data_IF_433738732993
#
_entry.id   IF_433738732993
#
_cell.length_a   1.000
_cell.length_b   1.000
_cell.length_c   1.000
_cell.angle_alpha   90.00
_cell.angle_beta   90.00
_cell.angle_gamma   90.00
#
_symmetry.space_group_name_H-M   'P 1'
#
loop_
_entity.id
_entity.type
_entity.pdbx_description
1 polymer ?
#
# COMPACT_ATOMS: atom_id res chain seq x y z
N UNK A 1 26.08 -19.36 -7.36
CA UNK A 1 25.20 -17.87 -7.25
C UNK A 1 25.74 -16.60 -8.09
N UNK A 2 25.03 -15.96 -8.78
CA UNK A 2 25.03 -14.41 -8.77
C UNK A 2 26.42 -13.61 -8.17
N UNK A 3 27.51 -13.55 -8.70
CA UNK A 3 28.81 -12.78 -8.00
C UNK A 3 27.93 -11.20 -7.91
N UNK A 4 27.28 -10.51 -8.89
CA UNK A 4 26.84 -9.33 -8.42
C UNK A 4 25.33 -9.20 -8.01
N UNK A 5 24.57 -7.74 -7.42
CA UNK A 5 23.55 -8.14 -6.91
C UNK A 5 22.89 -7.79 -8.33
N UNK A 6 21.40 -8.11 -8.05
CA UNK A 6 20.15 -7.59 -9.35
C UNK A 6 20.43 -6.72 -9.64
N UNK A 7 20.19 -6.02 -10.67
CA UNK A 7 19.87 -4.38 -10.96
C UNK A 7 18.29 -4.00 -11.09
N UNK A 8 17.77 -3.18 -10.36
CA UNK A 8 16.63 -2.66 -10.27
C UNK A 8 16.59 -2.43 -11.44
N UNK A 9 15.15 -2.02 -12.42
CA UNK A 9 15.17 -1.25 -13.33
C UNK A 9 13.43 -0.85 -12.74
N UNK A 10 13.36 0.06 -12.76
CA UNK A 10 11.97 1.06 -12.49
C UNK A 10 11.72 1.39 -14.27
N UNK A 11 11.00 0.03 -14.83
CA UNK A 11 10.36 0.31 -15.94
C UNK A 11 9.46 1.62 -16.60
N UNK A 12 8.39 1.54 -15.76
CA UNK A 12 7.80 2.95 -15.74
C UNK A 12 8.45 4.70 -15.94
N UNK A 13 9.39 4.78 -14.69
CA UNK A 13 10.35 5.83 -14.78
C UNK A 13 11.32 5.50 -15.73
N UNK A 14 11.92 4.54 -16.21
CA UNK A 14 12.95 4.40 -17.49
C UNK A 14 12.28 4.90 -18.67
N UNK A 15 10.93 4.36 -19.66
CA UNK A 15 10.60 4.65 -20.06
C UNK A 15 10.18 5.93 -20.59
N UNK A 16 9.20 6.63 -19.49
CA UNK A 16 9.30 7.94 -19.39
C UNK A 16 10.39 9.04 -19.83
N UNK A 17 11.51 9.16 -19.30
CA UNK A 17 13.02 9.45 -19.85
C UNK A 17 13.61 9.02 -21.01
N UNK A 18 13.57 7.52 -21.84
CA UNK A 18 14.01 7.15 -22.78
C UNK A 18 12.74 7.09 -24.25
N UNK A 19 11.55 7.58 -23.77
CA UNK A 19 10.73 7.77 -25.59
C UNK A 19 11.72 8.47 -26.66
N UNK A 20 12.43 9.22 -26.08
CA UNK A 20 12.72 10.24 -27.37
C UNK A 20 13.73 9.81 -28.18
N UNK A 21 14.33 8.50 -27.01
CA UNK A 21 15.65 7.47 -27.72
C UNK A 21 15.44 7.25 -29.34
N UNK A 22 16.24 7.13 -30.19
CA UNK A 22 15.84 5.38 -31.11
C UNK A 22 15.99 4.23 -30.22
N UNK A 23 15.33 3.07 -31.09
CA UNK A 23 16.13 2.28 -30.95
C UNK A 23 17.62 1.60 -30.37
N UNK A 24 18.11 2.28 -31.01
CA UNK A 24 20.38 1.86 -30.73
C UNK A 24 20.52 2.92 -29.90
N UNK A 25 20.21 3.99 -29.59
CA UNK A 25 20.47 5.27 -28.67
C UNK A 25 19.85 4.29 -27.26
N UNK A 26 18.72 3.26 -27.21
CA UNK A 26 18.00 3.08 -25.98
C UNK A 26 19.05 1.88 -25.52
N UNK A 27 19.18 1.21 -26.46
CA UNK A 27 20.18 -0.04 -26.47
C UNK A 27 21.13 0.17 -25.82
N UNK A 28 21.97 0.96 -26.51
CA UNK A 28 23.14 1.78 -25.59
C UNK A 28 23.31 2.45 -24.32
N UNK A 29 22.25 3.24 -24.02
CA UNK A 29 22.49 3.36 -22.78
C UNK A 29 21.69 2.60 -21.71
N UNK A 30 21.09 1.59 -22.07
CA UNK A 30 20.70 0.02 -21.12
C UNK A 30 21.81 -0.50 -21.22
N UNK A 31 23.06 -0.44 -22.35
CA UNK A 31 24.33 -1.54 -22.16
C UNK A 31 25.35 -0.55 -21.47
N UNK A 32 25.08 0.64 -21.54
CA UNK A 32 26.20 1.33 -20.29
C UNK A 32 25.38 1.69 -18.94
N UNK A 33 24.25 1.26 -18.79
CA UNK A 33 24.23 1.57 -17.25
C UNK A 33 24.17 -0.12 -16.75
N UNK A 34 24.35 -1.18 -17.34
CA UNK A 34 24.52 -2.11 -17.07
C UNK A 34 26.18 -2.40 -16.63
N UNK A 35 26.63 -1.88 -17.55
CA UNK A 35 28.37 -1.79 -17.34
C UNK A 35 28.20 -0.90 -15.95
N UNK A 36 27.97 0.17 -15.89
CA UNK A 36 28.12 1.05 -14.70
C UNK A 36 27.56 0.37 -12.96
N UNK A 37 26.55 -0.42 -13.40
CA UNK A 37 26.05 -1.33 -12.25
C UNK A 37 27.40 -2.58 -11.94
N UNK A 38 27.91 -2.77 -12.78
CA UNK A 38 29.06 -3.70 -12.85
C UNK A 38 30.14 -3.30 -12.10
N UNK A 39 30.44 -2.53 -12.50
CA UNK A 39 31.84 -1.71 -12.22
C UNK A 39 31.55 -0.93 -10.42
N UNK A 40 30.24 -0.95 -10.24
CA UNK A 40 29.91 -0.17 -8.58
C UNK A 40 29.52 1.54 -8.79
N UNK A 41 28.99 1.58 -9.98
CA UNK A 41 28.31 2.93 -9.93
C UNK A 41 29.09 4.15 -11.41
N UNK A 42 30.04 4.22 -11.57
CA UNK A 42 30.68 4.59 -12.55
C UNK A 42 31.48 3.91 -13.59
N UNK A 43 31.96 4.65 -14.64
CA UNK A 43 33.05 4.53 -16.39
C UNK A 43 33.98 5.31 -16.05
N UNK A 44 34.87 4.92 -16.91
CA UNK A 44 36.02 5.68 -17.14
C UNK A 44 35.41 6.62 -18.19
N UNK A 45 35.25 8.04 -18.09
CA UNK A 45 35.21 9.07 -18.92
C UNK A 45 35.74 8.99 -20.68
N UNK A 46 35.84 7.69 -21.12
CA UNK A 46 37.28 7.32 -22.37
C UNK A 46 36.11 7.19 -23.33
N UNK A 47 35.95 7.63 -24.49
CA UNK A 47 34.93 7.17 -25.58
C UNK A 47 35.49 5.87 -26.47
N UNK A 48 36.59 5.47 -26.14
CA UNK A 48 36.50 4.13 -26.76
C UNK A 48 36.40 2.95 -26.23
N UNK A 49 36.09 3.22 -24.71
CA UNK A 49 36.30 2.31 -23.13
C UNK A 49 34.41 2.18 -23.63
N UNK A 50 33.94 3.76 -23.91
CA UNK A 50 32.43 3.67 -23.47
C UNK A 50 31.76 2.96 -24.87
N UNK A 51 32.18 3.39 -25.81
CA UNK A 51 31.80 2.54 -27.02
C UNK A 51 31.79 0.98 -26.91
N UNK A 52 32.94 0.60 -26.23
CA UNK A 52 33.32 -0.76 -26.25
C UNK A 52 32.32 -1.58 -25.17
N UNK A 53 31.87 -0.68 -23.97
CA UNK A 53 30.70 -1.62 -23.47
C UNK A 53 29.61 -0.85 -23.97
N UNK A 54 29.40 0.05 -24.84
CA UNK A 54 28.08 -0.10 -25.49
C UNK A 54 28.02 -1.06 -26.77
N UNK A 55 28.60 -1.55 -26.88
CA UNK A 55 28.69 -2.48 -28.04
C UNK A 55 28.80 -1.99 -29.51
N UNK A 56 28.96 -0.62 -29.62
CA UNK A 56 28.91 0.28 -30.57
C UNK A 56 30.31 0.67 -31.31
N UNK A 57 30.59 0.96 -32.99
CA UNK A 57 32.09 1.21 -32.95
C UNK A 57 31.42 2.63 -32.97
N UNK A 58 33.17 2.76 -32.94
CA UNK A 58 33.72 4.60 -31.92
C UNK A 58 33.16 5.59 -33.16
N UNK A 59 32.90 5.22 -34.61
CA UNK A 59 32.20 6.57 -35.04
C UNK A 59 31.20 6.60 -34.97
N UNK A 60 30.15 5.64 -34.66
CA UNK A 60 29.03 5.65 -34.25
C UNK A 60 28.46 6.03 -32.70
N UNK A 61 29.59 5.76 -31.75
CA UNK A 61 29.73 6.40 -30.86
C UNK A 61 29.63 8.24 -30.95
N UNK A 62 30.87 8.40 -31.10
CA UNK A 62 30.30 9.90 -31.68
C UNK A 62 29.28 10.84 -31.85
N UNK A 63 28.40 9.93 -32.60
CA UNK A 63 27.24 10.29 -32.90
C UNK A 63 26.07 10.45 -31.69
N UNK A 64 26.25 9.48 -30.93
CA UNK A 64 25.49 8.96 -29.79
C UNK A 64 25.27 9.77 -28.86
N UNK A 65 27.13 10.14 -28.35
CA UNK A 65 27.57 10.58 -27.21
C UNK A 65 26.97 11.55 -27.24
N UNK A 66 26.95 12.35 -27.68
CA UNK A 66 26.15 13.88 -27.29
C UNK A 66 24.56 13.79 -26.05
N UNK A 67 23.77 12.83 -26.69
CA UNK A 67 22.59 12.32 -26.36
C UNK A 67 22.56 11.24 -24.73
N UNK A 68 23.82 10.67 -25.18
CA UNK A 68 23.84 9.91 -23.95
C UNK A 68 24.44 10.80 -23.13
N UNK A 69 25.15 11.27 -22.93
CA UNK A 69 26.04 12.49 -22.21
C UNK A 69 25.19 13.37 -21.26
N UNK A 70 23.74 13.30 -21.74
CA UNK A 70 22.73 14.15 -21.06
C UNK A 70 21.93 13.57 -19.74
N UNK A 71 22.37 12.16 -19.93
CA UNK A 71 21.76 11.13 -18.77
C UNK A 71 23.24 11.05 -17.71
N UNK A 72 24.16 11.41 -17.90
CA UNK A 72 25.61 11.26 -17.45
C UNK A 72 25.80 12.17 -16.37
N UNK A 73 25.95 12.07 -14.97
CA UNK A 73 26.99 12.85 -14.42
C UNK A 73 28.79 12.71 -14.88
N UNK A 74 29.73 13.94 -15.15
CA UNK A 74 30.51 13.80 -15.50
C UNK A 74 31.28 14.67 -14.04
N UNK A 75 32.01 13.22 -13.71
CA UNK A 75 32.80 13.82 -12.19
C UNK A 75 33.71 15.04 -12.08
N UNK A 76 33.84 15.58 -10.96
CA UNK A 76 34.65 16.96 -10.70
C UNK A 76 36.35 16.81 -11.54
N UNK A 77 36.36 15.82 -11.58
CA UNK A 77 37.97 15.46 -11.93
C UNK A 77 37.96 14.85 -13.68
N UNK A 78 36.28 14.95 -14.18
CA UNK A 78 36.61 14.83 -15.82
C UNK A 78 36.80 13.37 -16.19
N UNK A 79 37.12 12.41 -15.44
CA UNK A 79 37.80 10.75 -15.45
C UNK A 79 36.74 10.16 -15.47
N UNK A 80 35.66 10.19 -15.01
CA UNK A 80 34.54 9.19 -14.68
C UNK A 80 33.05 9.96 -14.89
N UNK A 81 32.22 8.87 -15.82
CA UNK A 81 30.78 9.28 -15.40
C UNK A 81 29.95 8.67 -14.61
N UNK A 82 29.21 9.27 -14.04
CA UNK A 82 27.82 8.13 -13.26
C UNK A 82 26.32 8.34 -13.57
N UNK A 83 25.41 7.57 -13.46
CA UNK A 83 24.30 8.07 -13.26
C UNK A 83 23.99 8.09 -11.81
N UNK A 84 22.76 9.60 -11.89
CA UNK A 84 22.16 9.75 -10.42
C UNK A 84 21.28 9.13 -10.11
N UNK A 85 20.53 8.32 -10.63
CA UNK A 85 19.06 7.55 -10.11
C UNK A 85 20.09 6.38 -10.33
N UNK A 86 21.30 5.29 -10.60
CA UNK A 86 22.20 4.06 -10.33
C UNK A 86 22.59 4.13 -9.41
N UNK A 87 23.13 5.39 -8.96
CA UNK A 87 23.73 5.69 -7.59
C UNK A 87 22.64 5.31 -6.58
N UNK A 88 21.69 6.18 -6.88
CA UNK A 88 20.82 5.79 -5.49
C UNK A 88 20.03 4.21 -5.51
N UNK A 89 19.87 3.90 -6.52
CA UNK A 89 19.98 2.58 -6.66
C UNK A 89 20.97 1.73 -5.73
N UNK A 90 22.05 1.72 -6.27
CA UNK A 90 23.51 1.04 -5.64
C UNK A 90 23.59 1.39 -3.93
N UNK A 91 23.40 2.26 -4.14
CA UNK A 91 23.25 2.98 -2.28
C UNK A 91 21.97 2.33 -1.45
N UNK A 92 20.84 1.90 -1.98
CA UNK A 92 19.35 1.21 -1.94
C UNK A 92 19.71 -0.37 -1.56
N UNK A 93 20.54 -0.62 -2.61
CA UNK A 93 20.68 -2.54 -2.67
C UNK A 93 22.18 -2.53 -1.34
N UNK A 94 22.99 -1.50 -1.41
CA UNK A 94 24.07 -1.78 -0.40
C UNK A 94 23.63 -1.96 0.92
N UNK A 95 22.56 -0.86 1.40
CA UNK A 95 21.51 -0.53 2.84
C UNK A 95 20.93 -2.10 3.26
N UNK A 96 20.10 -2.68 1.50
CA UNK A 96 19.23 -3.49 2.17
C UNK A 96 20.02 -4.59 2.30
N UNK A 97 21.63 -4.90 1.28
CA UNK A 97 22.34 -6.17 2.10
C UNK A 97 22.72 -6.30 3.31
N UNK A 98 23.22 -4.70 3.76
CA UNK A 98 23.50 -5.02 5.21
C UNK A 98 22.46 -4.84 6.22
N UNK A 99 21.61 -4.57 6.07
CA UNK A 99 20.09 -5.11 7.06
C UNK A 99 20.12 -6.36 7.16
N UNK A 100 20.49 -7.02 6.20
CA UNK A 100 19.91 -8.49 6.10
C UNK A 100 20.64 -9.35 6.64
N UNK A 101 22.28 -8.60 6.39
CA UNK A 101 23.44 -9.38 7.05
C UNK A 101 22.93 -9.34 8.77
N UNK A 102 22.82 -7.84 8.93
CA UNK A 102 22.55 -8.18 10.66
C UNK A 102 21.55 -8.60 11.12
N UNK A 103 20.68 -8.39 10.50
CA UNK A 103 19.24 -9.72 11.05
C UNK A 103 19.47 -11.10 10.90
N UNK A 104 20.37 -11.46 10.04
CA UNK A 104 20.85 -12.99 10.08
C UNK A 104 22.04 -12.91 11.36
N UNK A 105 22.54 -11.94 11.34
CA UNK A 105 23.74 -12.20 12.13
C UNK A 105 23.13 -12.69 13.93
N UNK A 106 21.49 -11.20 14.12
CA UNK A 106 20.88 -11.17 15.36
C UNK A 106 20.43 -12.67 15.65
N UNK A 107 20.10 -13.41 14.31
CA UNK A 107 19.32 -15.45 14.35
C UNK A 107 20.34 -15.75 14.98
N UNK A 108 21.70 -16.10 14.57
CA UNK A 108 22.40 -16.53 14.47
C UNK A 108 22.86 -16.94 15.84
N UNK A 109 23.06 -15.82 16.52
CA UNK A 109 23.73 -15.04 17.80
C UNK A 109 22.38 -15.85 18.68
N UNK A 110 21.14 -15.64 18.71
CA UNK A 110 20.38 -16.26 19.31
C UNK A 110 20.70 -17.72 19.22
N UNK A 111 20.68 -18.70 18.84
CA UNK A 111 20.98 -19.63 18.55
C UNK A 111 22.06 -20.34 19.25
N UNK A 112 23.13 -19.91 19.65
CA UNK A 112 24.51 -20.44 19.89
C UNK A 112 25.01 -20.21 21.28
N UNK A 113 23.64 -19.43 22.01
CA UNK A 113 23.59 -20.00 23.53
C UNK A 113 23.50 -21.14 23.88
N UNK A 114 23.97 -21.94 24.37
CA UNK A 114 23.33 -23.52 25.25
C UNK A 114 22.46 -23.36 25.81
N UNK A 115 21.57 -24.19 26.33
CA UNK A 115 20.62 -23.74 27.11
C UNK A 115 21.22 -23.93 28.50
N UNK A 116 21.12 -23.05 29.39
CA UNK A 116 20.96 -23.16 30.82
C UNK A 116 20.72 -24.34 31.27
N UNK A 117 21.32 -25.19 31.73
CA UNK A 117 21.06 -26.43 32.46
C UNK A 117 19.38 -26.52 33.29
N UNK A 118 18.16 -26.98 32.73
CA UNK A 118 17.15 -27.37 33.56
C UNK A 118 17.24 -27.98 34.56
N UNK A 119 17.23 -27.90 35.34
CA UNK A 119 17.02 -28.41 37.08
C UNK A 119 15.78 -28.82 37.32
N UNK A 120 15.30 -30.50 37.02
CA UNK A 120 14.00 -30.68 37.51
C UNK A 120 13.52 -29.96 38.75
N UNK A 121 12.36 -29.74 39.08
CA UNK A 121 11.31 -29.55 39.78
C UNK A 121 10.15 -30.79 40.06
N UNK A 122 10.37 -31.32 41.08
CA UNK A 122 9.06 -32.21 41.38
C UNK A 122 7.76 -31.44 41.67
N UNK A 123 7.24 -31.91 41.68
CA UNK A 123 5.34 -31.66 41.51
C UNK A 123 4.97 -31.62 42.93
N UNK A 124 4.28 -30.76 43.32
CA UNK A 124 3.20 -30.93 44.22
C UNK A 124 2.23 -29.68 44.57
N UNK A 125 1.06 -29.56 44.91
CA UNK A 125 -0.14 -28.61 44.69
C UNK A 125 -0.25 -28.04 45.83
N UNK A 126 -1.40 -26.83 44.87
CA UNK A 126 -2.18 -26.03 46.18
C UNK A 126 -2.35 -24.68 45.58
N UNK A 127 -3.04 -23.79 45.50
CA UNK A 127 -4.05 -22.86 45.73
C UNK A 127 -3.35 -21.06 46.03
N UNK A 128 -3.52 -20.25 44.79
CA UNK A 128 -4.23 -18.82 44.98
C UNK A 128 -2.87 -17.61 44.94
N UNK A 129 -3.59 -17.00 43.57
CA UNK A 129 -3.63 -15.50 43.28
C UNK A 129 -2.48 -14.59 43.61
N UNK A 130 -1.82 -14.39 42.34
CA UNK A 130 -1.18 -12.96 41.83
C UNK A 130 -0.69 -13.12 40.67
N UNK A 131 -0.50 -12.25 39.56
CA UNK A 131 -0.16 -11.98 38.11
C UNK A 131 1.29 -11.41 38.15
N UNK A 132 1.78 -12.44 37.43
CA UNK A 132 2.41 -11.97 35.65
C UNK A 132 3.97 -11.89 35.89
N UNK A 133 4.86 -11.79 35.03
CA UNK A 133 4.99 -12.22 33.72
C UNK A 133 5.73 -14.40 33.19
N UNK A 134 5.34 -14.88 32.25
CA UNK A 134 6.26 -15.00 32.02
C UNK A 134 6.20 -15.62 29.89
N UNK A 135 7.43 -14.41 28.94
CA UNK A 135 7.70 -14.59 27.85
C UNK A 135 7.60 -16.09 27.18
N UNK A 136 6.59 -16.23 26.81
CA UNK A 136 6.78 -17.01 25.94
C UNK A 136 6.64 -16.35 23.84
N UNK A 137 8.11 -16.75 23.49
CA UNK A 137 8.67 -16.30 22.24
C UNK A 137 7.92 -18.04 21.88
N UNK A 138 6.67 -18.43 21.05
CA UNK A 138 6.80 -19.72 20.56
C UNK A 138 7.44 -19.02 18.99
N UNK A 139 8.13 -19.17 18.59
CA UNK A 139 8.99 -19.62 17.31
C UNK A 139 8.38 -20.83 16.35
N UNK A 140 7.73 -20.26 15.34
CA UNK A 140 6.92 -20.88 14.28
C UNK A 140 7.97 -20.64 13.00
N UNK A 141 8.96 -21.63 12.99
CA UNK A 141 9.99 -21.78 11.93
C UNK A 141 8.92 -22.09 10.79
N UNK A 142 9.97 -22.25 9.41
CA UNK A 142 9.94 -22.85 8.35
C UNK A 142 8.63 -22.51 7.64
N UNK A 143 8.84 -21.54 6.67
CA UNK A 143 8.44 -22.43 5.05
C UNK A 143 9.79 -21.53 4.09
N UNK A 144 10.46 -22.45 4.22
CA UNK A 144 11.94 -21.91 2.76
C UNK A 144 10.64 -22.40 2.00
N UNK A 145 10.16 -21.22 1.43
CA UNK A 145 9.58 -21.85 -0.39
C UNK A 145 11.13 -21.75 -1.23
N UNK A 146 10.97 -22.89 -1.48
CA UNK A 146 12.41 -23.19 -2.41
C UNK A 146 11.51 -23.02 -3.41
N UNK A 147 11.85 -21.92 -4.11
CA UNK A 147 11.59 -21.55 -5.68
C UNK A 147 13.12 -22.09 -6.11
N UNK A 148 12.87 -23.47 -6.65
CA UNK A 148 13.31 -24.17 -7.49
C UNK A 148 13.03 -24.01 -8.92
N UNK A 149 13.90 -22.73 -9.68
CA UNK A 149 13.45 -22.73 -10.56
C UNK A 149 13.96 -23.70 -11.33
N UNK A 150 13.10 -24.34 -12.36
CA UNK A 150 13.37 -25.61 -12.85
C UNK A 150 13.95 -25.15 -14.20
N UNK A 151 15.72 -25.26 -14.32
CA UNK A 151 16.14 -24.76 -15.35
C UNK A 151 16.43 -25.97 -16.26
N UNK A 152 15.27 -26.81 -16.74
CA UNK A 152 15.59 -27.81 -17.72
C UNK A 152 14.41 -26.84 -19.09
N UNK A 153 14.85 -26.66 -19.90
CA UNK A 153 14.36 -26.43 -21.22
C UNK A 153 13.93 -27.46 -22.17
N UNK A 154 13.34 -28.35 -22.37
CA UNK A 154 13.20 -29.21 -23.17
C UNK A 154 13.27 -28.17 -24.80
N UNK A 155 14.48 -28.74 -25.85
CA UNK A 155 14.27 -27.95 -26.64
C UNK A 155 13.33 -29.00 -27.49
N UNK A 156 12.49 -28.32 -28.25
CA UNK A 156 12.02 -29.13 -29.61
C UNK A 156 12.43 -29.32 -30.67
N UNK A 157 13.42 -29.92 -31.07
CA UNK A 157 13.49 -29.74 -32.66
C UNK A 157 12.34 -30.54 -33.81
N UNK A 158 12.21 -30.24 -34.61
CA UNK A 158 11.42 -30.78 -35.19
C UNK A 158 11.82 -31.50 -36.25
N UNK A 159 11.76 -33.34 -36.58
CA UNK A 159 11.18 -33.73 -37.93
C UNK A 159 9.96 -34.56 -38.40
N UNK A 160 9.71 -34.59 -39.82
CA UNK A 160 8.20 -35.06 -39.77
C UNK A 160 8.03 -36.40 -40.45
N UNK A 161 7.33 -37.34 -40.20
CA UNK A 161 6.49 -37.60 -41.43
C UNK A 161 4.72 -37.99 -40.86
N UNK A 162 3.90 -37.56 -41.08
CA UNK A 162 3.04 -38.24 -42.66
C UNK A 162 3.11 -39.59 -42.26
N UNK A 163 1.82 -40.49 -42.45
CA UNK A 163 0.68 -40.49 -43.05
C UNK A 163 -0.78 -41.28 -41.63
N UNK A 164 -1.59 -41.15 -42.14
CA UNK A 164 -2.73 -41.57 -41.68
C UNK A 164 -3.14 -43.09 -42.38
N UNK A 165 -4.44 -43.88 -42.26
CA UNK A 165 -5.71 -43.96 -41.92
C UNK A 165 -6.14 -44.72 -40.90
N UNK A 166 -7.47 -44.56 -40.21
CA UNK A 166 -8.14 -45.82 -39.66
C UNK A 166 -8.41 -46.40 -38.51
N UNK A 167 -9.56 -46.31 -37.66
CA UNK A 167 -11.03 -47.22 -37.27
C UNK A 167 -10.71 -47.27 -36.00
N UNK A 168 -11.87 -47.24 -35.54
CA UNK A 168 -13.01 -47.97 -34.47
C UNK A 168 -12.24 -47.17 -32.92
N UNK A 169 -13.53 -46.44 -32.43
CA UNK A 169 -13.81 -46.01 -30.99
C UNK A 169 -14.36 -48.11 -30.62
N UNK A 170 -14.65 -48.38 -29.66
CA UNK A 170 -14.87 -48.16 -28.40
C UNK A 170 -15.11 -47.67 -26.82
N UNK A 171 -16.55 -47.47 -26.66
CA UNK A 171 -17.07 -46.67 -25.55
C UNK A 171 -16.79 -48.17 -24.54
N UNK A 172 -16.54 -47.62 -23.35
CA UNK A 172 -16.94 -48.21 -21.90
C UNK A 172 -16.14 -47.43 -21.03
N UNK A 173 -16.42 -46.83 -19.91
CA UNK A 173 -16.71 -47.19 -18.39
C UNK A 173 -15.79 -46.26 -17.63
N UNK A 174 -16.26 -45.25 -17.23
CA UNK A 174 -15.79 -44.52 -15.48
C UNK A 174 -14.89 -44.65 -14.87
N UNK A 175 -14.26 -44.01 -14.20
CA UNK A 175 -13.83 -43.63 -12.80
C UNK A 175 -12.85 -43.08 -13.07
N UNK A 176 -12.71 -41.26 -12.37
CA UNK A 176 -11.50 -40.50 -11.46
C UNK A 176 -11.47 -39.27 -12.36
N UNK A 177 -12.52 -38.18 -12.13
CA UNK A 177 -12.18 -37.07 -12.12
C UNK A 177 -11.81 -36.55 -10.28
N UNK A 178 -10.41 -36.02 -10.19
CA UNK A 178 -10.30 -35.63 -9.26
C UNK A 178 -11.13 -34.25 -8.65
N UNK A 179 -11.38 -33.94 -7.45
CA UNK A 179 -12.45 -33.29 -6.97
C UNK A 179 -12.17 -32.08 -6.80
N UNK A 180 -13.10 -30.70 -6.84
CA UNK A 180 -12.74 -29.77 -7.10
C UNK A 180 -12.19 -29.09 -5.83
N UNK A 181 -11.16 -28.26 -5.38
CA UNK A 181 -10.53 -27.74 -4.68
C UNK A 181 -11.77 -27.01 -3.63
N UNK A 182 -11.53 -26.97 -2.33
CA UNK A 182 -12.41 -26.75 -1.56
C UNK A 182 -12.49 -24.99 -1.16
N UNK A 183 -13.01 -24.47 -0.75
CA UNK A 183 -12.95 -22.89 -0.48
C UNK A 183 -12.52 -22.78 0.64
N UNK A 184 -10.98 -21.81 0.13
CA UNK A 184 -10.28 -21.19 1.56
C UNK A 184 -11.07 -20.77 2.97
N UNK A 185 -10.52 -21.02 3.92
CA UNK A 185 -11.35 -20.74 5.16
C UNK A 185 -11.03 -18.88 5.48
N UNK A 186 -12.08 -18.27 5.18
CA UNK A 186 -12.42 -16.75 5.23
C UNK A 186 -11.73 -16.53 6.72
N UNK A 187 -10.99 -15.76 6.50
CA UNK A 187 -9.88 -14.90 7.55
C UNK A 187 -11.12 -13.75 8.37
N UNK A 188 -11.34 -14.64 9.86
CA UNK A 188 -12.20 -14.05 10.94
C UNK A 188 -10.95 -12.58 11.45
N UNK A 189 -11.66 -11.58 11.64
CA UNK A 189 -10.63 -10.60 11.55
C UNK A 189 -11.71 -10.09 13.80
N UNK A 190 -11.16 -9.37 14.48
CA UNK A 190 -11.75 -8.83 15.67
C UNK A 190 -13.44 -7.66 15.42
N UNK A 191 -14.07 -8.16 16.71
CA UNK A 191 -15.11 -6.80 15.93
C UNK A 191 -14.48 -5.61 15.94
N UNK A 192 -13.64 -4.90 16.91
CA UNK A 192 -13.32 -3.43 16.74
C UNK A 192 -12.57 -3.41 15.74
N UNK A 193 -11.98 -4.12 15.18
CA UNK A 193 -11.31 -4.06 13.46
C UNK A 193 -12.17 -3.70 12.61
N UNK A 194 -13.46 -4.57 12.70
CA UNK A 194 -14.26 -4.76 11.55
C UNK A 194 -14.83 -3.45 11.53
N UNK A 195 -15.52 -2.78 12.81
CA UNK A 195 -16.17 -1.64 13.30
C UNK A 195 -15.49 -0.52 12.46
N UNK A 196 -14.13 -0.50 12.81
CA UNK A 196 -12.90 0.85 12.31
C UNK A 196 -12.96 0.75 10.62
N UNK A 197 -12.55 -0.43 10.39
CA UNK A 197 -12.68 -0.79 9.01
C UNK A 197 -13.48 -0.60 8.23
N UNK A 198 -14.73 -0.67 8.59
CA UNK A 198 -16.54 -0.43 7.92
C UNK A 198 -16.78 0.95 7.93
N UNK A 199 -15.90 1.96 9.44
CA UNK A 199 -16.45 2.52 9.17
C UNK A 199 -15.19 3.54 8.08
N UNK A 200 -14.15 3.40 7.50
CA UNK A 200 -12.93 3.98 6.96
C UNK A 200 -13.64 3.81 5.45
N UNK A 201 -13.11 5.44 4.56
CA UNK A 201 -13.47 5.36 3.36
C UNK A 201 -12.16 4.46 2.87
N UNK A 202 -12.35 2.87 2.25
CA UNK A 202 -11.89 2.21 1.83
C UNK A 202 -12.12 2.23 0.07
N UNK A 203 -10.87 1.72 -0.76
CA UNK A 203 -11.00 1.55 -2.37
C UNK A 203 -10.68 0.44 -2.47
N UNK A 204 -11.32 -0.19 -3.53
CA UNK A 204 -11.03 -1.56 -4.17
C UNK A 204 -9.39 -1.90 -3.86
N UNK A 205 -8.54 -1.26 -3.94
CA UNK A 205 -7.19 -1.32 -3.93
C UNK A 205 -6.66 -1.57 -2.30
N UNK A 206 -7.36 -1.31 -1.20
CA UNK A 206 -7.03 -1.35 -0.21
C UNK A 206 -7.04 -3.04 0.41
N UNK A 207 -6.10 -3.50 1.12
CA UNK A 207 -5.99 -4.61 1.40
C UNK A 207 -6.02 -5.04 2.90
N UNK A 208 -7.69 -5.19 3.33
CA UNK A 208 -8.03 -5.49 4.85
C UNK A 208 -6.94 -6.00 5.18
N UNK A 209 -6.44 -7.02 5.05
CA UNK A 209 -5.21 -8.01 5.63
C UNK A 209 -3.94 -7.09 6.18
N UNK A 210 -3.48 -6.26 5.25
CA UNK A 210 -2.50 -5.48 5.83
C UNK A 210 -3.05 -4.46 6.98
N UNK A 211 -4.43 -3.90 6.57
CA UNK A 211 -4.86 -3.08 7.89
C UNK A 211 -5.15 -3.66 8.94
N UNK A 212 -5.40 -5.25 8.77
CA UNK A 212 -5.28 -5.78 10.29
C UNK A 212 -4.08 -5.82 11.26
N UNK A 213 -3.07 -6.19 10.43
CA UNK A 213 -1.32 -6.26 10.65
C UNK A 213 -0.71 -5.34 11.37
N UNK A 214 -1.32 -3.90 11.03
CA UNK A 214 -0.94 -2.45 11.42
C UNK A 214 -2.15 -2.50 12.72
N UNK A 215 -3.58 -2.73 12.80
CA UNK A 215 -4.16 -2.88 13.97
C UNK A 215 -3.68 -3.44 15.13
N UNK A 216 -3.39 -4.59 14.90
CA UNK A 216 -3.36 -5.76 15.79
C UNK A 216 -1.73 -5.53 16.28
N UNK A 217 -0.63 -4.29 15.71
CA UNK A 217 0.25 -3.83 16.70
C UNK A 217 -0.38 -2.53 17.62
N UNK A 218 -1.16 -1.68 17.50
CA UNK A 218 -1.70 -0.61 18.83
C UNK A 218 -2.20 -1.30 19.77
N UNK A 219 -1.88 -0.64 20.65
CA UNK A 219 -2.37 -0.87 22.29
C UNK A 219 -3.82 -0.51 22.31
N UNK A 220 -4.60 -0.78 23.25
CA UNK A 220 -6.27 0.10 23.25
C UNK A 220 -6.38 1.37 23.37
N UNK A 221 -5.28 2.12 23.85
CA UNK A 221 -5.41 3.47 23.70
C UNK A 221 -5.76 4.05 22.33
N UNK A 222 -4.68 3.45 22.13
CA UNK A 222 -4.30 3.99 19.75
C UNK A 222 -5.52 3.99 19.41
N UNK A 223 -5.73 2.20 19.53
CA UNK A 223 -7.11 1.72 18.75
C UNK A 223 -8.26 2.76 18.52
N UNK A 224 -8.17 2.95 20.01
CA UNK A 224 -9.61 3.92 20.60
C UNK A 224 -9.19 5.20 19.63
N UNK A 225 -8.38 5.66 20.26
CA UNK A 225 -7.75 7.01 19.28
C UNK A 225 -7.91 6.87 17.83
N UNK A 226 -7.83 5.90 16.85
CA UNK A 226 -7.88 5.30 15.39
C UNK A 226 -9.45 5.52 14.90
N UNK A 227 -10.46 4.93 16.25
CA UNK A 227 -11.92 5.30 15.42
C UNK A 227 -12.36 5.83 16.38
N UNK A 228 -12.35 6.98 16.72
CA UNK A 228 -12.60 8.56 17.32
C UNK A 228 -11.75 9.58 16.18
N UNK A 229 -10.95 8.82 15.58
CA UNK A 229 -10.37 10.10 14.10
C UNK A 229 -11.25 9.84 13.01
N UNK A 230 -11.42 8.46 12.75
CA UNK A 230 -12.45 8.10 11.27
C UNK A 230 -13.02 8.86 11.08
N UNK A 231 -13.77 9.32 11.80
CA UNK A 231 -14.92 10.18 11.30
C UNK A 231 -14.55 11.44 10.82
N UNK A 232 -13.60 12.27 11.52
CA UNK A 232 -13.09 13.75 11.10
C UNK A 232 -12.37 13.15 9.75
N UNK A 233 -11.68 12.10 9.44
CA UNK A 233 -10.75 11.87 8.31
C UNK A 233 -11.62 11.77 7.07
N UNK A 234 -12.88 10.77 7.32
CA UNK A 234 -13.94 10.65 6.28
C UNK A 234 -14.39 12.20 5.89
N UNK A 235 -14.91 12.98 7.12
CA UNK A 235 -15.24 14.39 6.38
C UNK A 235 -14.30 15.35 5.77
N UNK A 236 -12.63 14.71 6.22
CA UNK A 236 -11.76 15.74 4.95
C UNK A 236 -11.60 15.50 3.93
N UNK A 237 -12.09 13.51 3.96
CA UNK A 237 -12.02 13.44 2.28
C UNK A 237 -13.22 13.61 1.47
N UNK A 238 -14.28 14.54 2.40
CA UNK A 238 -15.30 14.63 1.64
C UNK A 238 -15.53 16.07 1.10
N UNK A 239 -14.86 16.79 2.07
CA UNK A 239 -14.23 18.51 1.84
C UNK A 239 -13.05 18.10 0.56
N UNK A 240 -12.40 17.43 0.13
CA UNK A 240 -11.32 17.21 -0.45
C UNK A 240 -11.48 16.62 -1.77
N UNK A 241 -12.44 16.10 -2.67
CA UNK A 241 -13.00 15.25 -3.50
C UNK A 241 -11.50 14.75 -4.63
N UNK A 242 -10.37 15.55 -4.58
CA UNK A 242 -9.60 15.27 -5.20
C UNK A 242 -8.45 14.81 -4.63
N UNK A 243 -8.83 14.47 -3.05
CA UNK A 243 -7.93 13.50 -2.62
C UNK A 243 -7.70 12.58 -2.27
N UNK A 244 -7.49 11.43 -3.08
CA UNK A 244 -7.75 9.52 -2.56
C UNK A 244 -7.77 9.19 -1.57
N UNK A 245 -8.87 8.70 -0.94
CA UNK A 245 -8.30 8.39 0.95
C UNK A 245 -6.83 7.64 0.85
N UNK A 246 -6.24 7.59 1.92
CA UNK A 246 -4.94 7.36 1.94
C UNK A 246 -5.40 5.41 2.42
N UNK A 247 -4.45 4.89 2.00
CA UNK A 247 -4.62 2.97 2.81
C UNK A 247 -5.06 3.25 4.31
N UNK A 248 -6.01 2.39 4.37
CA UNK A 248 -5.62 1.85 6.61
C UNK A 248 -5.06 2.20 7.13
N UNK A 249 -3.50 1.01 6.43
CA UNK A 249 -2.57 0.71 7.11
C UNK A 249 -1.59 2.04 7.06
N UNK A 250 -1.62 2.75 6.12
CA UNK A 250 -0.50 4.06 6.61
C UNK A 250 -1.72 4.88 7.19
N UNK A 251 -2.37 4.83 7.48
CA UNK A 251 -3.01 6.74 8.18
C UNK A 251 -3.28 5.36 9.32
N UNK A 252 -3.06 4.23 10.01
CA UNK A 252 -2.52 3.72 11.36
C UNK A 252 -0.93 3.92 11.50
N UNK A 253 0.07 3.50 10.03
CA UNK A 253 1.40 3.51 10.61
C UNK A 253 2.20 4.89 10.56
N UNK A 254 1.46 5.37 10.15
CA UNK A 254 1.95 7.22 10.07
C UNK A 254 1.21 8.02 11.14
N UNK A 255 0.43 7.46 12.04
CA UNK A 255 -0.02 8.02 13.19
C UNK A 255 -0.97 9.13 12.88
N UNK A 256 -1.86 9.27 11.28
CA UNK A 256 -2.56 10.08 11.14
C UNK A 256 -3.63 10.71 11.92
N UNK A 257 -4.19 9.49 12.48
CA UNK A 257 -4.86 9.62 13.45
C UNK A 257 -5.43 10.47 14.66
N UNK A 258 -3.97 11.02 14.78
CA UNK A 258 -3.40 11.57 15.62
C UNK A 258 -3.76 13.49 15.15
N UNK A 259 -4.09 13.57 14.01
CA UNK A 259 -4.18 14.76 13.46
C UNK A 259 -5.77 15.12 12.84
N UNK A 260 -6.94 14.03 13.41
CA UNK A 260 -8.13 13.81 13.76
C UNK A 260 -8.76 13.44 14.86
N UNK A 261 -8.02 13.07 15.50
CA UNK A 261 -8.54 12.37 17.38
C UNK A 261 -9.44 13.58 18.06
N UNK A 262 -9.23 14.41 17.81
CA UNK A 262 -10.53 16.10 18.09
C UNK A 262 -11.23 16.40 17.00
N UNK A 263 -11.28 16.19 15.66
CA UNK A 263 -12.34 16.29 14.80
C UNK A 263 -13.60 15.35 15.39
N UNK A 264 -14.09 15.43 16.02
CA UNK A 264 -15.58 14.57 16.33
C UNK A 264 -16.52 15.26 14.70
N UNK A 265 -16.91 14.32 14.07
CA UNK A 265 -18.21 14.62 12.95
C UNK A 265 -19.21 15.40 13.09
N UNK A 266 -19.07 15.55 14.90
CA UNK A 266 -20.35 16.63 15.35
C UNK A 266 -18.99 17.52 16.19
N UNK A 267 -18.55 18.37 15.28
CA UNK A 267 -18.08 19.82 14.97
C UNK A 267 -19.48 20.64 14.73
N UNK A 268 -20.42 20.92 16.02
CA UNK A 268 -21.40 21.71 16.02
C UNK A 268 -21.87 22.49 14.89
N UNK A 269 -22.20 22.48 13.71
CA UNK A 269 -22.30 23.24 12.48
C UNK A 269 -22.59 24.47 13.77
N UNK A 270 -22.03 25.37 13.40
CA UNK A 270 -21.90 26.96 13.98
C UNK A 270 -23.00 27.08 12.98
N UNK A 271 -24.03 27.11 13.15
CA UNK A 271 -25.18 27.36 11.70
C UNK A 271 -25.03 28.87 11.58
N UNK A 272 -24.50 29.78 10.51
CA UNK A 272 -24.32 30.84 10.28
C UNK A 272 -26.05 31.58 10.04
N UNK A 273 -25.63 32.95 10.10
CA UNK A 273 -27.01 33.77 9.82
C UNK A 273 -27.42 33.79 8.56
N UNK A 274 -26.28 33.41 7.68
CA UNK A 274 -26.83 33.04 6.17
C UNK A 274 -27.25 31.84 5.82
N UNK A 275 -27.29 30.54 6.28
CA UNK A 275 -28.04 29.47 6.60
C UNK A 275 -29.37 29.19 7.22
N UNK A 276 -29.40 29.96 8.11
CA UNK A 276 -30.98 30.42 8.80
C UNK A 276 -31.78 31.22 7.68
N UNK A 277 -31.34 32.12 7.11
CA UNK A 277 -32.11 33.49 6.16
C UNK A 277 -32.51 32.46 4.85
N UNK A 278 -31.66 31.08 4.76
CA UNK A 278 -31.72 30.06 3.30
C UNK A 278 -32.80 29.64 3.68
N UNK A 279 -33.18 28.64 5.02
CA UNK A 279 -34.33 28.06 5.69
C UNK A 279 -35.54 28.75 5.77
N UNK A 280 -35.03 29.80 6.69
CA UNK A 280 -36.45 30.98 6.66
C UNK A 280 -36.87 31.30 5.50
N UNK A 281 -36.24 31.78 4.15
CA UNK A 281 -36.46 31.91 2.99
C UNK A 281 -37.65 30.82 2.39
N UNK A 282 -37.07 29.44 2.35
CA UNK A 282 -37.75 28.07 1.89
C UNK A 282 -39.09 28.41 2.44
N UNK A 283 -38.61 28.27 3.60
CA UNK A 283 -40.12 28.20 4.86
C UNK A 283 -41.36 28.98 4.47
N UNK A 284 -40.75 30.25 4.42
CA UNK A 284 -41.91 31.03 3.88
C UNK A 284 -42.75 31.24 1.75
N UNK A 285 -41.81 30.29 1.58
CA UNK A 285 -42.07 30.35 0.11
C UNK A 285 -42.95 29.28 -0.09
N UNK A 286 -42.42 27.98 0.60
CA UNK A 286 -43.12 26.81 0.22
C UNK A 286 -44.15 26.64 1.78
N UNK A 287 -44.19 27.30 2.82
CA UNK A 287 -45.14 27.42 3.65
C UNK A 287 -44.88 25.98 4.72
N UNK A 288 -43.88 25.90 4.57
CA UNK A 288 -43.68 24.16 4.98
C UNK A 288 -41.98 24.47 6.03
N UNK A 289 -41.42 23.68 7.26
CA UNK A 289 -40.40 23.97 7.82
C UNK A 289 -40.64 22.16 8.57
N UNK A 290 -39.49 21.96 8.29
CA UNK A 290 -38.36 20.82 8.23
C UNK A 290 -38.16 20.67 9.93
N UNK A 291 -38.90 20.36 10.49
CA UNK A 291 -38.77 19.97 11.95
C UNK A 291 -37.94 18.84 12.24
N UNK A 292 -37.60 17.95 11.71
CA UNK A 292 -36.53 16.88 12.15
C UNK A 292 -35.12 17.53 11.52
N UNK A 293 -34.84 18.45 10.38
CA UNK A 293 -33.91 18.73 10.66
C UNK A 293 -33.54 19.88 11.09
N UNK A 294 -34.26 20.76 10.92
CA UNK A 294 -34.15 22.25 11.96
C UNK A 294 -34.59 22.65 13.40
N UNK A 295 -35.30 21.53 13.61
CA UNK A 295 -35.87 21.69 15.34
C UNK A 295 -37.24 22.70 14.69
N UNK A 296 -37.51 22.51 16.05
CA UNK A 296 -39.16 23.02 16.11
C UNK A 296 -39.40 24.62 15.59
N UNK A 297 -40.04 24.48 15.12
CA UNK A 297 -40.60 26.03 14.02
C UNK A 297 -40.45 27.41 14.76
N UNK A 298 -40.10 28.18 14.08
CA UNK A 298 -40.18 29.37 14.58
C UNK A 298 -41.83 30.19 15.39
N UNK A 299 -41.33 30.54 16.77
CA UNK A 299 -42.51 31.10 17.21
C UNK A 299 -42.69 29.80 18.47
N UNK A 300 -42.29 28.18 18.16
CA UNK A 300 -42.87 27.25 19.08
C UNK A 300 -42.10 27.10 20.30
N UNK A 301 -41.90 26.52 21.30
CA UNK A 301 -41.34 26.14 22.43
C UNK A 301 -40.21 25.18 21.99
N UNK A 302 -38.72 25.47 22.26
CA UNK A 302 -37.22 24.95 21.60
C UNK A 302 -36.79 25.39 20.46
N UNK A 303 -37.24 26.23 19.95
CA UNK A 303 -37.04 26.79 18.48
C UNK A 303 -35.50 27.46 18.77
N UNK A 304 -34.49 27.20 17.44
CA UNK A 304 -33.47 27.45 17.43
C UNK A 304 -33.04 28.60 16.63
N UNK A 305 -34.16 29.23 15.87
CA UNK A 305 -33.82 30.10 14.92
C UNK A 305 -33.38 31.52 15.68
N UNK A 306 -32.36 32.16 15.38
CA UNK A 306 -32.20 33.33 16.12
C UNK A 306 -33.18 34.77 15.80
N UNK A 307 -33.64 34.99 16.62
CA UNK A 307 -35.15 36.08 16.56
C UNK A 307 -34.83 37.10 15.69
N UNK A 308 -33.73 37.60 15.56
CA UNK A 308 -33.00 38.91 15.23
C UNK A 308 -33.79 38.56 13.44
N UNK A 309 -33.60 37.60 12.63
CA UNK A 309 -34.49 36.97 11.40
C UNK A 309 -35.55 36.44 11.37
N UNK A 310 -36.47 36.66 12.19
CA UNK A 310 -37.63 36.43 12.12
C UNK A 310 -38.85 37.41 12.05
N UNK A 311 -39.66 37.23 11.10
CA UNK A 311 -40.63 38.34 10.51
C UNK A 311 -41.65 38.17 11.44
N UNK A 312 -42.75 39.38 11.49
CA UNK A 312 -44.06 38.75 11.68
C UNK A 312 -45.17 38.39 11.28
N UNK A 313 -45.15 36.83 12.24
CA UNK A 313 -46.09 35.82 11.34
C UNK A 313 -45.16 34.54 10.60
N UNK A 314 -43.71 34.53 11.02
CA UNK A 314 -42.78 33.58 10.87
C UNK A 314 -43.38 32.15 11.26
N UNK A 315 -43.55 30.80 10.70
CA UNK A 315 -43.86 29.69 11.86
C UNK A 315 -45.36 29.39 11.77
N UNK A 316 -46.23 31.00 11.31
CA UNK A 316 -48.10 30.61 11.29
C UNK A 316 -48.56 29.64 10.21
N UNK A 317 -48.94 28.62 10.28
CA UNK A 317 -49.67 27.75 9.73
C UNK A 317 -48.73 27.04 8.89
N UNK A 318 -47.16 27.24 9.20
CA UNK A 318 -46.55 26.02 8.40
C UNK A 318 -46.36 24.37 8.49
N UNK A 319 -46.82 23.73 7.83
CA UNK A 319 -46.69 22.46 7.39
C UNK A 319 -45.54 22.08 8.27
N UNK A 320 -45.38 20.88 8.93
CA UNK A 320 -44.02 20.21 9.09
C UNK A 320 -44.32 18.60 8.14
N UNK A 321 -43.02 18.56 7.76
CA UNK A 321 -43.03 16.91 6.51
C UNK A 321 -43.32 16.04 7.82
N UNK A 322 -44.48 15.01 7.48
CA UNK A 322 -44.59 14.36 8.24
C UNK A 322 -43.72 13.21 7.57
N UNK A 323 -43.14 12.68 8.50
CA UNK A 323 -42.26 11.33 7.50
C UNK A 323 -43.14 10.75 6.94
N UNK A 324 -43.16 10.81 5.69
CA UNK A 324 -43.71 9.78 5.06
C UNK A 324 -42.60 7.99 5.28
N UNK A 325 -44.07 7.34 5.95
CA UNK A 325 -43.17 5.81 6.23
C UNK A 325 -42.64 5.41 4.90
N UNK A 326 -41.22 4.97 4.75
CA UNK A 326 -41.02 3.34 3.54
C UNK A 326 -39.81 2.54 4.52
#
# INVERSE_FOLDING_TARGET
MAQFPALPLWTDAYLADTKHLTTLEHGVYLLLLIAMWRAGGSLPNDDRKLARFAGVQTNQWFRIRPTMMEFMRVSVDGLSISQGRLSDELQYVRDHAKKQASNARTRWQKDTVPPASVQQRHSESLNSSDAIPLKDKETGDATASVWQCQTDAPTPTPTPNIETPNGVFPETGVSGMPAKASPGKRKSYPDEFEQAWKAYPTTANMSKAEGHKAWARLDAEDRTAVAKAIPGFVAYCKANPDYPPIYFERFISKRRFDGFAGTSAAAEKVETRADWLKRLNYARDTRRWDEANWGPAPNRPGSRVPGELLQVGDGTGWLSPVAAAA
#
